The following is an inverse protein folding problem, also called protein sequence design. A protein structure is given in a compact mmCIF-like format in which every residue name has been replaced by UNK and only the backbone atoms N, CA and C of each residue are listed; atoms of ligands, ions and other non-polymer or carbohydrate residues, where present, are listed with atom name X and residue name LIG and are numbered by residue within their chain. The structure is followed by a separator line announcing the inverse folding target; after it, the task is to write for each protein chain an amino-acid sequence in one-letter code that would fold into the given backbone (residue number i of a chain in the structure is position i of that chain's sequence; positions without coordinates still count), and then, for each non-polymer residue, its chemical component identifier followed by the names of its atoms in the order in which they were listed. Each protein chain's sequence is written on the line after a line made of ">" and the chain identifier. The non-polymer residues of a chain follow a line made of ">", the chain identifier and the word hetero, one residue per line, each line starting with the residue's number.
data_IF_580764137647
#
_entry.id   IF_580764137647
#
_cell.length_a   1.000
_cell.length_b   1.000
_cell.length_c   1.000
_cell.angle_alpha   90.00
_cell.angle_beta   90.00
_cell.angle_gamma   90.00
#
_symmetry.space_group_name_H-M   'P 1'
#
loop_
_entity.id
_entity.type
_entity.pdbx_description
1 polymer ?
#
# COMPACT_ATOMS: atom_id res chain seq x y z
N UNK A 1 10.63 -0.76 1.56
CA UNK A 1 11.27 0.75 0.88
C UNK A 1 10.25 1.85 0.78
N UNK A 2 10.18 3.07 1.02
CA UNK A 2 9.32 3.87 0.87
C UNK A 2 9.06 5.02 -0.24
N UNK A 3 7.92 5.73 -0.31
CA UNK A 3 7.72 6.57 -1.80
C UNK A 3 6.38 7.13 -1.22
N UNK A 4 6.23 8.19 -2.35
CA UNK A 4 4.96 9.25 -2.10
C UNK A 4 4.54 8.57 -3.68
N UNK A 5 3.19 8.58 -3.89
CA UNK A 5 2.58 9.23 -4.84
C UNK A 5 2.92 10.35 -5.03
N UNK A 6 3.52 10.43 -6.83
CA UNK A 6 3.94 11.97 -7.52
C UNK A 6 2.85 12.18 -8.58
N UNK A 7 2.04 11.85 -8.83
CA UNK A 7 1.09 11.71 -9.57
C UNK A 7 0.16 10.59 -10.13
N UNK A 8 -1.44 11.35 -9.95
CA UNK A 8 -2.31 10.32 -10.54
C UNK A 8 -2.97 10.07 -12.12
N UNK A 9 -2.57 9.27 -12.73
CA UNK A 9 -2.89 9.29 -14.34
C UNK A 9 -4.53 9.13 -14.52
N UNK A 10 -4.83 8.58 -13.77
CA UNK A 10 -6.34 7.89 -13.83
C UNK A 10 -6.92 7.64 -12.60
N UNK A 11 -8.43 6.68 -12.44
CA UNK A 11 -8.72 6.31 -11.35
C UNK A 11 -8.40 5.01 -10.88
N UNK A 12 -7.54 4.53 -11.83
CA UNK A 12 -6.55 3.31 -11.49
C UNK A 12 -4.92 2.85 -11.63
N UNK A 13 -4.39 3.97 -11.78
CA UNK A 13 -3.22 4.45 -12.09
C UNK A 13 -2.80 5.42 -11.71
N UNK A 14 -1.41 4.96 -10.88
CA UNK A 14 -0.59 6.31 -10.54
C UNK A 14 0.78 6.34 -10.45
N UNK A 15 1.37 7.06 -10.47
CA UNK A 15 3.17 7.10 -10.84
C UNK A 15 3.52 7.52 -9.39
N UNK A 16 4.48 6.48 -8.86
CA UNK A 16 5.55 6.81 -7.42
C UNK A 16 6.72 7.29 -7.94
N UNK A 17 7.04 8.37 -7.20
CA UNK A 17 8.35 9.04 -7.06
C UNK A 17 9.75 7.79 -6.52
N UNK A 18 9.41 6.81 -7.23
CA UNK A 18 10.57 5.51 -6.99
C UNK A 18 10.31 4.52 -8.10
N UNK A 19 11.75 4.84 -9.24
CA UNK A 19 11.62 4.01 -10.22
C UNK A 19 12.94 2.83 -10.32
N UNK A 20 13.43 2.76 -11.32
CA UNK A 20 14.44 1.81 -11.28
C UNK A 20 15.79 2.06 -10.39
N UNK A 21 16.41 3.17 -10.53
CA UNK A 21 17.48 3.81 -9.57
C UNK A 21 17.38 3.90 -8.27
N UNK A 22 15.59 3.54 -7.46
CA UNK A 22 15.40 3.05 -6.08
C UNK A 22 15.30 1.58 -6.03
N UNK A 23 15.58 0.71 -7.48
CA UNK A 23 15.11 -0.45 -7.13
C UNK A 23 13.67 -0.83 -7.38
N UNK A 24 13.27 -0.56 -7.52
CA UNK A 24 11.61 -0.74 -8.13
C UNK A 24 11.56 -1.68 -9.40
N UNK A 25 10.94 -3.11 -8.95
CA UNK A 25 10.92 -3.67 -10.62
C UNK A 25 9.55 -3.95 -10.50
N UNK A 26 9.04 -4.42 -11.96
CA UNK A 26 7.82 -4.72 -12.38
C UNK A 26 7.38 -5.94 -11.58
N UNK A 27 5.29 -5.94 -10.98
CA UNK A 27 5.57 -6.91 -10.47
C UNK A 27 5.51 -6.64 -9.10
N UNK A 28 6.18 -5.47 -8.24
CA UNK A 28 6.67 -4.96 -6.85
C UNK A 28 4.60 -4.77 -6.37
N UNK A 29 4.66 -4.59 -5.69
CA UNK A 29 3.11 -4.08 -4.29
C UNK A 29 3.31 -3.27 -3.75
N UNK A 30 2.73 -1.90 -3.84
CA UNK A 30 3.07 -0.96 -2.70
C UNK A 30 1.47 -0.62 -2.25
N UNK A 31 1.52 -0.81 -0.95
CA UNK A 31 0.59 -0.46 0.46
C UNK A 31 0.80 1.20 0.29
N UNK A 32 -0.69 1.68 -0.15
CA UNK A 32 -0.90 3.16 -0.24
C UNK A 32 -1.70 3.67 1.17
N UNK A 33 -0.76 4.84 1.74
CA UNK A 33 -1.02 4.81 3.36
C UNK A 33 -1.34 6.70 3.16
N UNK A 34 -2.87 7.22 3.53
CA UNK A 34 -3.17 8.01 4.10
C UNK A 34 -2.77 9.10 4.79
N UNK A 35 -2.26 10.52 4.65
CA UNK A 35 -1.61 11.44 4.91
C UNK A 35 -1.85 11.71 6.43
N UNK A 36 -3.26 10.88 7.05
CA UNK A 36 -3.39 11.68 8.18
C UNK A 36 -3.79 10.15 9.42
N UNK A 37 -2.59 10.21 9.89
CA UNK A 37 -2.45 9.05 10.68
C UNK A 37 -4.25 9.48 11.85
N UNK A 38 -4.93 8.29 11.77
CA UNK A 38 -6.01 8.30 12.98
C UNK A 38 -5.05 8.50 14.27
N UNK A 39 -5.68 9.45 15.32
CA UNK A 39 -5.03 9.51 16.36
C UNK A 39 -5.84 8.65 17.33
N UNK A 40 -5.43 7.72 17.92
CA UNK A 40 -6.37 6.77 19.10
C UNK A 40 -6.02 7.84 20.59
N UNK A 41 -7.33 8.09 20.77
CA UNK A 41 -7.20 8.76 22.41
C UNK A 41 -8.23 8.07 23.10
N UNK A 42 -7.37 7.44 24.33
CA UNK A 42 -7.92 6.79 25.38
C UNK A 42 -9.15 7.62 25.74
N UNK A 43 -10.49 7.21 25.62
CA UNK A 43 -11.74 7.26 26.10
C UNK A 43 -11.88 7.81 27.64
N UNK A 44 -11.20 7.07 28.64
CA UNK A 44 -10.90 7.51 29.92
C UNK A 44 -10.33 8.42 30.43
N UNK A 45 -8.89 8.61 29.96
CA UNK A 45 -8.09 9.51 30.36
C UNK A 45 -7.29 10.84 29.51
N UNK A 46 -8.02 10.47 28.57
CA UNK A 46 -7.70 11.29 27.00
C UNK A 46 -6.21 11.55 26.57
N UNK A 47 -5.85 10.16 27.14
CA UNK A 47 -3.90 10.41 26.31
C UNK A 47 -4.23 9.53 25.20
N UNK A 48 -3.29 10.11 24.45
CA UNK A 48 -3.03 10.06 22.99
C UNK A 48 -2.32 8.30 23.59
N UNK A 49 -2.72 7.13 22.94
CA UNK A 49 -2.64 6.08 23.56
C UNK A 49 -1.56 5.64 21.66
N UNK A 50 -1.79 5.89 20.25
CA UNK A 50 -1.12 5.93 19.01
C UNK A 50 -1.44 6.78 17.70
N UNK A 51 -1.33 6.47 16.83
CA UNK A 51 -0.99 6.74 15.74
C UNK A 51 -1.34 5.30 14.82
N UNK A 52 -2.34 5.52 14.17
CA UNK A 52 -2.87 4.77 12.98
C UNK A 52 -2.69 4.81 12.09
N UNK A 53 -1.78 4.70 11.06
CA UNK A 53 -1.77 4.56 9.28
C UNK A 53 -2.85 3.64 8.85
N UNK A 54 -3.70 3.99 8.18
CA UNK A 54 -4.99 3.19 7.45
C UNK A 54 -4.26 2.82 6.10
N UNK A 55 -3.85 1.69 5.63
CA UNK A 55 -3.46 1.24 4.49
C UNK A 55 -4.86 1.40 3.73
N UNK A 56 -4.41 2.67 2.41
CA UNK A 56 -6.04 2.85 1.76
C UNK A 56 -6.23 1.31 0.49
N UNK A 57 -5.33 1.50 -0.32
CA UNK A 57 -5.24 0.39 -1.21
C UNK A 57 -4.06 0.12 -1.75
N UNK A 58 -3.82 -1.02 -2.07
CA UNK A 58 -2.56 -1.72 -2.95
C UNK A 58 -2.62 -1.93 -4.61
N UNK A 59 -1.38 -1.09 -4.70
CA UNK A 59 -1.12 -1.00 -6.49
C UNK A 59 -0.07 -1.88 -6.25
N UNK A 60 -0.01 -2.58 -7.90
CA UNK A 60 1.08 -3.41 -8.65
C UNK A 60 1.50 -2.65 -9.79
N UNK A 61 3.43 -2.39 -9.42
CA UNK A 61 3.94 -1.89 -10.90
C UNK A 61 3.78 -2.49 -12.27
N UNK A 62 3.63 -1.79 -13.05
CA UNK A 62 3.51 -2.45 -14.30
C UNK A 62 4.55 -2.15 -14.99
N UNK A 63 5.09 -0.67 -14.89
CA UNK A 63 6.23 0.05 -16.16
C UNK A 63 6.88 0.54 -14.80
N UNK A 64 8.11 0.54 -15.33
CA UNK A 64 9.31 1.76 -14.47
C UNK A 64 10.46 1.88 -15.00
N UNK A 65 10.59 3.41 -14.85
CA UNK A 65 11.38 4.50 -15.34
C UNK A 65 12.68 4.37 -14.31
N UNK A 66 13.13 5.25 -14.72
CA UNK A 66 14.59 5.61 -13.90
C UNK A 66 14.26 6.18 -13.09
N UNK A 67 13.44 6.86 -12.66
CA UNK A 67 13.16 7.80 -11.42
C UNK A 67 11.34 7.68 -10.66
N UNK A 68 10.83 7.16 -11.37
CA UNK A 68 9.63 6.86 -11.21
C UNK A 68 8.77 5.52 -11.84
N UNK A 69 7.74 5.20 -11.52
CA UNK A 69 7.47 3.63 -11.52
C UNK A 69 5.76 4.36 -11.50
N UNK A 70 4.91 3.26 -12.59
CA UNK A 70 3.51 3.28 -12.85
C UNK A 70 3.37 2.32 -12.19
N UNK A 71 1.62 2.15 -11.42
CA UNK A 71 1.53 1.33 -10.56
C UNK A 71 -0.05 1.69 -11.20
N UNK A 72 -0.69 0.18 -11.32
CA UNK A 72 -2.07 -0.02 -11.37
C UNK A 72 -2.72 -0.44 -10.22
N UNK A 73 -3.81 0.38 -9.73
CA UNK A 73 -4.74 -0.63 -8.18
C UNK A 73 -5.26 -1.84 -8.45
N UNK A 74 -4.98 -3.10 -7.51
CA UNK A 74 -5.27 -4.04 -7.73
C UNK A 74 -6.62 -4.24 -6.50
N UNK A 75 -8.04 -4.68 -6.60
CA UNK A 75 -8.49 -5.17 -5.22
C UNK A 75 -8.03 -6.97 -5.21
N UNK A 76 -7.72 -6.66 -3.65
CA UNK A 76 -7.73 -8.31 -2.89
C UNK A 76 -8.76 -8.79 -2.73
N UNK A 77 -8.94 -10.12 -3.16
CA UNK A 77 -10.24 -10.63 -3.58
C UNK A 77 -10.29 -12.19 -2.29
N UNK A 78 -8.84 -12.04 -1.85
CA UNK A 78 -8.60 -13.25 -0.49
C UNK A 78 -9.34 -13.09 1.08
N UNK A 79 -10.00 -11.56 1.05
CA UNK A 79 -10.25 -11.50 2.73
C UNK A 79 -12.27 -11.00 2.33
N UNK A 80 -13.15 -11.38 3.16
CA UNK A 80 -14.16 -10.83 2.98
C UNK A 80 -14.67 -8.97 2.97
N UNK A 81 -13.16 -8.71 3.97
CA UNK A 81 -12.98 -7.26 3.96
C UNK A 81 -12.71 -6.78 2.52
N UNK A 82 -11.80 -7.37 1.66
CA UNK A 82 -11.18 -6.84 0.18
C UNK A 82 -12.33 -7.44 -0.34
N UNK A 83 -13.34 -7.62 -1.09
CA UNK A 83 -14.71 -7.95 -1.27
C UNK A 83 -15.80 -6.70 -0.91
N UNK A 84 -15.52 -6.24 0.25
CA UNK A 84 -16.44 -5.37 0.71
C UNK A 84 -16.07 -3.74 0.24
N UNK A 85 -14.73 -3.73 -0.03
CA UNK A 85 -14.05 -2.68 -0.15
C UNK A 85 -13.85 -2.47 -1.92
N UNK A 86 -14.32 -3.39 -2.56
CA UNK A 86 -14.66 -3.19 -4.05
C UNK A 86 -15.67 -2.37 -4.52
N UNK A 87 -16.28 -2.36 -3.34
CA UNK A 87 -17.02 -0.63 -3.72
C UNK A 87 -17.10 0.16 -3.17
N UNK A 88 -15.72 0.23 -1.95
CA UNK A 88 -15.60 1.67 -1.72
C UNK A 88 -15.09 2.62 -2.53
N UNK A 89 -15.36 3.46 -2.43
CA UNK A 89 -14.78 4.92 -3.15
C UNK A 89 -13.67 5.14 -2.25
N UNK A 90 -12.54 5.15 -2.57
CA UNK A 90 -11.34 5.20 -1.69
C UNK A 90 -10.31 6.41 -2.56
N UNK A 91 -10.36 7.51 -1.63
CA UNK A 91 -9.44 8.96 -2.37
C UNK A 91 -7.92 8.69 -2.32
N UNK A 92 -7.80 8.52 -3.16
CA UNK A 92 -6.31 8.56 -3.09
C UNK A 92 -5.28 10.15 -3.29
N UNK A 93 -4.56 10.85 -2.79
CA UNK A 93 -4.02 12.28 -3.19
C UNK A 93 -2.50 12.12 -3.69
N UNK A 94 -2.27 12.85 -4.49
CA UNK A 94 -0.66 13.35 -4.31
C UNK A 94 -0.43 13.72 -3.14
N UNK A 95 1.26 12.81 -2.88
CA UNK A 95 1.49 12.84 -1.78
C UNK A 95 1.29 11.94 -0.63
N UNK A 96 0.29 11.46 -0.68
CA UNK A 96 -0.13 9.75 -0.55
C UNK A 96 1.23 9.25 0.27
N UNK A 97 1.84 8.24 1.03
CA UNK A 97 2.92 7.68 1.04
C UNK A 97 2.11 6.30 0.34
N UNK A 98 3.79 5.62 -0.22
CA UNK A 98 3.97 4.42 -0.25
C UNK A 98 4.96 3.39 0.46
N UNK A 99 4.08 2.03 0.72
CA UNK A 99 5.32 1.28 1.40
C UNK A 99 5.38 0.01 0.51
N UNK A 100 6.62 -0.69 0.12
CA UNK A 100 6.43 -1.72 -0.85
C UNK A 100 6.21 -3.00 0.58
N UNK A 101 5.06 -3.86 -0.05
CA UNK A 101 4.62 -5.20 0.41
C UNK A 101 5.20 -6.24 0.06
N UNK A 102 5.91 -6.38 1.06
CA UNK A 102 6.86 -7.83 1.04
C UNK A 102 5.62 -8.50 1.25
N UNK A 103 5.51 -9.86 0.28
CA UNK A 103 4.86 -10.83 0.50
C UNK A 103 5.08 -12.00 1.82
N UNK A 104 4.41 -11.92 3.18
CA UNK A 104 4.55 -12.17 3.92
C UNK A 104 4.57 -13.97 3.10
N UNK A 105 6.35 -14.29 3.78
CA UNK A 105 6.81 -15.44 3.45
C UNK A 105 5.72 -16.25 4.47
N UNK A 106 4.52 -17.41 3.47
CA UNK A 106 4.59 -18.05 4.53
C UNK A 106 5.86 -19.40 4.87
N UNK A 107 6.64 -18.74 5.79
CA UNK A 107 7.17 -19.76 6.68
C UNK A 107 6.63 -21.05 7.39
N UNK A 108 5.41 -21.65 6.36
CA UNK A 108 4.83 -22.87 6.93
C UNK A 108 5.93 -23.87 6.60
N UNK A 109 7.18 -24.19 7.37
CA UNK A 109 8.08 -25.52 7.67
C UNK A 109 7.39 -26.60 7.33
N UNK A 110 7.82 -26.70 6.26
CA UNK A 110 7.74 -28.07 6.24
C UNK A 110 8.68 -29.35 6.89
N UNK A 111 8.16 -30.45 7.53
CA UNK A 111 8.99 -31.46 8.13
C UNK A 111 8.62 -31.89 9.53
N UNK A 112 7.99 -33.10 9.39
CA UNK A 112 8.67 -34.70 9.47
C UNK A 112 8.25 -35.33 9.44
N UNK A 113 8.84 -35.66 8.32
CA UNK A 113 8.97 -37.41 7.69
C UNK A 113 10.25 -37.57 8.42
N UNK A 114 9.87 -38.96 9.46
CA UNK A 114 10.61 -40.00 9.41
C UNK A 114 9.73 -41.38 10.12
#
# INVERSE_FOLDING_TARGET
>A
MNGQVAFIEDDYTLVINRGAQAGVTPGMIFAVHGESDQVITDPESGRELGRLSREKLRVRVFDVQPLFARAHTFARTDDFYGLFQATAVVTVNVGDGVELVRPRSDTGAMGRGA
#
